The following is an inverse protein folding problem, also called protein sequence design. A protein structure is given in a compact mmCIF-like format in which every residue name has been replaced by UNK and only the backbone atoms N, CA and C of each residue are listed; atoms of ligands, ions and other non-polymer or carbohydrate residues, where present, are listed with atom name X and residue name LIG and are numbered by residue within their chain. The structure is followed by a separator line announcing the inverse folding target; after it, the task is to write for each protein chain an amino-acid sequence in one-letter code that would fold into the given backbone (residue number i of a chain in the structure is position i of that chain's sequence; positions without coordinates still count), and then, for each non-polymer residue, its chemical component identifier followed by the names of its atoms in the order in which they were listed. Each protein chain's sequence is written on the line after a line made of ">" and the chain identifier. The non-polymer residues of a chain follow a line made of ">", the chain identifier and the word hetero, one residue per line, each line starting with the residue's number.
data_IF_603136893876
#
_entry.id   IF_603136893876
#
_cell.length_a   1.000
_cell.length_b   1.000
_cell.length_c   1.000
_cell.angle_alpha   90.00
_cell.angle_beta   90.00
_cell.angle_gamma   90.00
#
_symmetry.space_group_name_H-M   'P 1'
#
loop_
_entity.id
_entity.type
_entity.pdbx_description
1 polymer ?
#
# COMPACT_ATOMS: atom_id res chain seq x y z
N UNK A 1 -25.33 43.74 -20.91
CA UNK A 1 -24.04 43.17 -21.84
C UNK A 1 -22.40 43.55 -21.24
N UNK A 2 -22.21 44.68 -20.70
CA UNK A 2 -20.71 44.95 -20.32
C UNK A 2 -20.45 44.10 -19.23
N UNK A 3 -21.12 43.63 -18.29
CA UNK A 3 -20.77 42.84 -17.14
C UNK A 3 -20.63 41.70 -17.29
N UNK A 4 -21.41 41.14 -18.48
CA UNK A 4 -21.24 39.33 -18.95
C UNK A 4 -19.75 39.16 -19.23
N UNK A 5 -19.33 39.93 -20.27
CA UNK A 5 -18.14 39.84 -21.81
C UNK A 5 -17.17 40.19 -20.19
N UNK A 6 -17.01 41.23 -19.31
CA UNK A 6 -16.40 41.01 -18.24
C UNK A 6 -15.58 39.86 -17.33
N UNK A 7 -16.78 39.36 -17.28
CA UNK A 7 -16.97 38.00 -16.62
C UNK A 7 -16.22 37.07 -17.13
N UNK A 8 -16.40 36.71 -18.59
CA UNK A 8 -16.07 35.81 -19.42
C UNK A 8 -14.67 35.80 -19.57
N UNK A 9 -13.93 37.39 -19.92
CA UNK A 9 -12.66 37.37 -20.18
C UNK A 9 -11.74 37.11 -18.56
N UNK A 10 -12.09 37.28 -17.27
CA UNK A 10 -12.00 36.90 -16.35
C UNK A 10 -11.71 35.64 -15.83
N UNK A 11 -13.06 34.61 -16.17
CA UNK A 11 -12.83 33.55 -16.00
C UNK A 11 -11.71 32.16 -17.41
N UNK A 12 -11.63 33.00 -18.00
CA UNK A 12 -10.31 32.88 -19.30
C UNK A 12 -9.53 32.72 -18.62
N UNK A 13 -9.11 33.89 -17.82
CA UNK A 13 -7.98 34.30 -17.60
C UNK A 13 -7.65 33.22 -16.11
N UNK A 14 -8.54 32.79 -15.29
CA UNK A 14 -8.06 31.80 -14.15
C UNK A 14 -7.99 30.84 -14.49
N UNK A 15 -8.94 30.21 -15.79
CA UNK A 15 -8.67 28.68 -16.44
C UNK A 15 -7.22 28.97 -16.99
N UNK A 16 -6.56 29.54 -17.63
CA UNK A 16 -5.54 29.75 -18.55
C UNK A 16 -4.03 29.58 -17.63
N UNK A 17 -4.49 30.35 -16.18
CA UNK A 17 -3.54 30.15 -14.89
C UNK A 17 -4.02 28.78 -14.48
N UNK A 18 -4.69 28.30 -14.38
CA UNK A 18 -5.20 27.05 -13.68
C UNK A 18 -4.15 25.96 -14.64
N UNK A 19 -4.28 25.79 -15.87
CA UNK A 19 -3.44 24.68 -16.88
C UNK A 19 -2.70 25.33 -16.23
N UNK A 20 -1.84 26.28 -16.47
CA UNK A 20 -0.35 26.74 -16.20
C UNK A 20 0.34 26.17 -15.56
N UNK A 21 -0.54 26.17 -14.50
CA UNK A 21 -0.04 26.29 -12.79
C UNK A 21 -0.04 24.40 -12.29
N UNK A 22 -0.90 23.83 -12.84
CA UNK A 22 -0.89 22.03 -12.89
C UNK A 22 0.26 21.68 -14.03
N UNK A 23 0.33 22.23 -15.32
CA UNK A 23 1.54 21.84 -15.91
C UNK A 23 2.86 22.24 -15.76
N UNK A 24 3.14 23.15 -14.20
CA UNK A 24 4.03 23.39 -13.93
C UNK A 24 3.96 22.61 -11.88
N UNK A 25 3.36 21.71 -12.13
CA UNK A 25 3.41 20.68 -11.01
C UNK A 25 2.34 21.46 -9.19
N UNK A 26 2.49 22.71 -9.90
CA UNK A 26 1.48 23.74 -8.41
C UNK A 26 0.04 22.99 -8.71
N UNK A 27 0.00 21.74 -8.06
CA UNK A 27 -1.46 21.32 -8.09
C UNK A 27 -2.11 22.56 -7.28
N UNK A 28 -1.66 22.98 -6.19
CA UNK A 28 -2.74 23.26 -5.05
C UNK A 28 -3.15 24.46 -5.33
N UNK A 29 -2.43 24.77 -6.40
CA UNK A 29 -2.86 26.47 -7.17
C UNK A 29 -3.91 25.92 -8.10
N UNK A 30 -3.76 24.79 -9.21
CA UNK A 30 -4.30 24.45 -10.01
C UNK A 30 -5.82 24.42 -9.60
N UNK A 31 -5.68 23.44 -8.73
CA UNK A 31 -7.07 22.99 -7.62
C UNK A 31 -7.58 23.86 -7.22
N UNK A 32 -6.91 25.23 -6.55
CA UNK A 32 -7.74 26.42 -6.32
C UNK A 32 -8.48 27.33 -7.12
N UNK A 33 -7.52 27.38 -8.20
CA UNK A 33 -8.47 28.27 -9.41
C UNK A 33 -9.33 27.53 -9.86
N UNK A 34 -9.04 25.97 -10.46
CA UNK A 34 -10.57 25.23 -10.84
C UNK A 34 -11.46 25.21 -9.86
N UNK A 35 -11.58 25.52 -8.45
CA UNK A 35 -12.62 25.39 -7.84
C UNK A 35 -13.26 26.81 -7.65
N UNK A 36 -12.18 28.02 -7.75
CA UNK A 36 -13.33 29.26 -7.96
C UNK A 36 -14.09 29.62 -9.70
N UNK A 37 -13.24 28.48 -10.34
CA UNK A 37 -14.37 28.34 -11.57
C UNK A 37 -15.54 27.90 -11.52
N UNK A 38 -15.66 26.76 -10.74
CA UNK A 38 -16.61 25.84 -10.51
C UNK A 38 -17.71 26.51 -9.15
N UNK A 39 -17.36 27.51 -8.70
CA UNK A 39 -17.67 28.09 -8.29
C UNK A 39 -18.88 29.18 -8.76
N UNK A 40 -18.27 30.19 -9.32
CA UNK A 40 -18.61 30.79 -10.18
C UNK A 40 -19.31 31.07 -11.46
N UNK A 41 -19.55 29.18 -11.49
CA UNK A 41 -20.37 28.79 -12.99
C UNK A 41 -20.24 27.47 -12.54
N UNK A 42 -20.99 26.49 -11.31
CA UNK A 42 -21.67 25.51 -11.44
C UNK A 42 -21.45 24.50 -13.24
N UNK A 43 -21.90 24.86 -13.57
CA UNK A 43 -22.09 24.12 -15.11
C UNK A 43 -20.98 24.18 -16.10
N UNK A 44 -19.72 24.88 -15.78
CA UNK A 44 -18.97 24.44 -16.77
C UNK A 44 -17.97 23.06 -16.38
N UNK A 45 -18.99 22.11 -17.34
CA UNK A 45 -18.19 20.88 -17.18
C UNK A 45 -16.54 20.64 -17.66
N UNK A 46 -15.91 21.56 -18.54
CA UNK A 46 -14.46 21.42 -18.67
C UNK A 46 -14.45 21.69 -16.96
N UNK A 47 -14.34 22.70 -16.71
CA UNK A 47 -13.72 23.11 -15.07
C UNK A 47 -13.34 22.04 -14.44
N UNK A 48 -14.88 22.01 -14.17
CA UNK A 48 -15.37 20.62 -13.02
C UNK A 48 -14.36 19.25 -13.17
N UNK A 49 -14.31 19.11 -15.00
CA UNK A 49 -13.26 17.34 -15.33
C UNK A 49 -11.77 18.27 -15.19
N UNK A 50 -11.55 19.27 -15.29
CA UNK A 50 -10.07 19.70 -15.20
C UNK A 50 -9.93 19.52 -13.30
N UNK A 51 -10.91 20.09 -13.07
CA UNK A 51 -10.43 20.19 -11.48
C UNK A 51 -10.37 18.49 -10.40
N UNK A 52 -11.18 17.57 -11.48
CA UNK A 52 -11.56 15.93 -10.99
C UNK A 52 -9.86 15.91 -11.36
N UNK A 53 -9.64 15.80 -12.73
CA UNK A 53 -8.26 15.77 -13.15
C UNK A 53 -6.89 16.01 -12.13
N UNK A 54 -7.11 17.24 -11.77
CA UNK A 54 -6.16 18.31 -10.78
C UNK A 54 -6.17 17.14 -9.31
N UNK A 55 -7.24 17.31 -8.83
CA UNK A 55 -7.08 16.39 -7.61
C UNK A 55 -6.78 15.24 -7.65
N UNK A 56 -6.83 14.37 -8.60
CA UNK A 56 -6.23 12.51 -8.92
C UNK A 56 -4.75 13.06 -8.76
N UNK A 57 -4.37 13.76 -10.00
CA UNK A 57 -2.80 14.02 -9.77
C UNK A 57 -2.07 14.49 -8.58
N UNK A 58 -2.86 15.31 -7.64
CA UNK A 58 -2.50 15.36 -6.10
C UNK A 58 -2.84 14.60 -5.23
N UNK A 59 -3.70 13.26 -5.71
CA UNK A 59 -3.18 12.02 -4.84
C UNK A 59 -4.70 12.74 -3.72
N UNK A 60 -5.69 13.76 -3.94
CA UNK A 60 -6.89 13.59 -3.45
C UNK A 60 -7.91 12.98 -3.98
N UNK A 61 -7.98 11.47 -3.96
CA UNK A 61 -8.87 10.40 -4.93
C UNK A 61 -10.19 10.56 -4.68
N UNK A 62 -10.53 10.50 -3.09
CA UNK A 62 -11.90 10.72 -2.65
C UNK A 62 -12.28 12.01 -3.04
N UNK A 63 -11.77 13.30 -3.40
CA UNK A 63 -12.38 14.41 -3.69
C UNK A 63 -12.24 14.30 -5.48
N UNK A 64 -11.76 13.82 -5.82
CA UNK A 64 -11.74 13.12 -7.41
C UNK A 64 -12.76 12.37 -7.60
N UNK A 65 -13.09 11.41 -6.76
CA UNK A 65 -14.43 10.77 -7.08
C UNK A 65 -15.33 11.11 -7.06
N UNK A 66 -15.82 12.21 -6.39
CA UNK A 66 -16.68 13.35 -5.87
C UNK A 66 -17.10 14.07 -7.28
N UNK A 67 -16.03 14.54 -7.89
CA UNK A 67 -16.43 15.79 -8.74
C UNK A 67 -16.52 14.49 -9.72
N UNK A 68 -15.95 13.43 -10.07
CA UNK A 68 -16.64 12.30 -11.45
C UNK A 68 -17.54 12.54 -11.41
N UNK A 69 -18.22 11.32 -9.96
CA UNK A 69 -19.88 11.42 -10.16
C UNK A 69 -20.63 12.40 -10.45
N UNK A 70 -20.01 13.82 -9.82
CA UNK A 70 -20.92 15.10 -9.89
C UNK A 70 -21.17 15.30 -11.36
N UNK A 71 -20.30 15.16 -12.53
CA UNK A 71 -19.98 14.92 -13.77
C UNK A 71 -21.17 13.63 -14.65
N UNK A 72 -20.98 12.74 -13.98
CA UNK A 72 -22.04 12.19 -14.62
C UNK A 72 -23.53 11.93 -14.46
N UNK A 73 -23.73 12.98 -13.62
CA UNK A 73 -24.99 13.36 -13.20
C UNK A 73 -25.36 14.45 -14.37
N UNK A 74 -24.53 14.85 -15.26
CA UNK A 74 -24.88 15.91 -16.01
C UNK A 74 -24.95 15.17 -17.69
N UNK A 75 -25.48 15.95 -18.14
CA UNK A 75 -25.88 15.62 -19.66
C UNK A 75 -24.61 15.58 -20.21
N UNK A 76 -23.31 14.81 -20.50
CA UNK A 76 -22.36 14.71 -21.40
C UNK A 76 -21.71 13.57 -22.67
N UNK A 77 -21.42 13.95 -23.09
CA UNK A 77 -20.81 13.23 -24.39
C UNK A 77 -20.21 12.18 -23.93
N UNK A 78 -19.66 10.97 -24.93
CA UNK A 78 -19.71 9.59 -24.73
C UNK A 78 -18.24 9.29 -24.35
N UNK A 79 -17.09 10.88 -25.08
CA UNK A 79 -16.24 11.03 -24.96
C UNK A 79 -15.63 11.25 -23.54
N UNK A 80 -16.38 12.42 -22.84
CA UNK A 80 -16.32 12.57 -21.77
C UNK A 80 -16.66 11.41 -20.59
N UNK A 81 -17.43 10.68 -20.64
CA UNK A 81 -18.29 10.01 -20.10
C UNK A 81 -16.93 8.49 -19.84
N UNK A 82 -16.39 8.30 -20.92
CA UNK A 82 -15.05 7.51 -21.03
C UNK A 82 -13.73 7.78 -20.29
N UNK A 83 -13.39 9.27 -20.46
CA UNK A 83 -12.37 9.67 -19.55
C UNK A 83 -13.01 9.69 -17.86
N UNK A 84 -14.09 9.93 -17.53
CA UNK A 84 -14.59 9.68 -16.28
C UNK A 84 -14.50 8.81 -16.01
N UNK A 85 -15.16 7.43 -16.16
CA UNK A 85 -14.73 5.81 -16.04
C UNK A 85 -13.63 5.22 -15.84
N UNK A 86 -12.42 5.67 -16.77
CA UNK A 86 -10.94 5.67 -16.68
C UNK A 86 -10.15 6.15 -15.49
N UNK A 87 -10.93 7.34 -15.39
CA UNK A 87 -9.95 7.51 -14.02
C UNK A 87 -10.44 6.85 -12.10
N UNK A 88 -11.86 6.92 -12.54
CA UNK A 88 -12.90 6.44 -11.80
C UNK A 88 -12.40 5.04 -11.26
N UNK A 89 -12.38 4.31 -12.54
CA UNK A 89 -11.34 3.01 -12.19
C UNK A 89 -10.33 3.19 -11.66
N UNK A 90 -9.54 3.58 -11.96
CA UNK A 90 -7.92 3.68 -11.71
C UNK A 90 -7.73 3.92 -10.70
N UNK A 91 -9.01 4.87 -9.70
CA UNK A 91 -9.16 5.53 -8.22
C UNK A 91 -9.25 3.96 -7.64
N UNK A 92 -10.88 3.86 -8.20
CA UNK A 92 -10.99 2.51 -7.48
C UNK A 92 -9.78 1.29 -7.19
N UNK A 93 -9.27 0.52 -8.18
CA UNK A 93 -8.56 -0.22 -8.32
C UNK A 93 -7.42 -0.01 -7.48
N UNK A 94 -7.08 1.32 -7.01
CA UNK A 94 -5.98 1.53 -6.12
C UNK A 94 -6.50 1.02 -4.50
N UNK A 95 -7.67 1.39 -4.49
CA UNK A 95 -8.60 1.44 -2.97
C UNK A 95 -9.03 -0.38 -2.94
N UNK A 96 -8.77 -1.23 -4.31
CA UNK A 96 -8.96 -2.68 -3.89
C UNK A 96 -8.25 -3.34 -3.02
N UNK A 97 -8.44 -4.81 -2.66
CA UNK A 97 -6.95 -5.65 -2.23
C UNK A 97 -5.80 -5.66 -2.75
N UNK A 98 -4.67 -5.82 -2.78
CA UNK A 98 -3.64 -5.96 -3.62
C UNK A 98 -3.07 -7.62 -2.99
N UNK A 99 -2.48 -8.44 -3.60
CA UNK A 99 -2.49 -9.95 -2.51
C UNK A 99 -0.93 -9.87 -3.31
N UNK A 100 0.00 -10.35 -2.74
CA UNK A 100 1.44 -11.01 -2.88
C UNK A 100 1.91 -11.69 -2.63
N UNK A 101 2.42 -12.68 -2.68
CA UNK A 101 3.22 -13.83 -2.13
C UNK A 101 4.27 -14.76 -2.51
N UNK A 102 4.66 -15.58 -2.39
CA UNK A 102 5.63 -16.71 -2.92
C UNK A 102 5.76 -18.17 -2.47
N UNK A 103 6.53 -18.90 -2.70
CA UNK A 103 6.64 -20.58 -2.36
C UNK A 103 8.38 -20.91 -2.90
N UNK A 104 8.81 -21.43 -1.90
CA UNK A 104 9.92 -21.75 -2.06
C UNK A 104 10.74 -22.83 -1.39
N UNK A 105 10.79 -24.03 -2.29
CA UNK A 105 11.67 -25.24 -1.56
C UNK A 105 12.49 -25.54 -1.09
N UNK A 106 12.88 -26.14 -0.02
CA UNK A 106 13.85 -25.79 1.34
C UNK A 106 14.72 -27.65 0.99
N UNK A 107 15.57 -27.69 1.06
CA UNK A 107 16.55 -29.03 1.43
C UNK A 107 17.72 -28.75 2.40
N UNK A 108 17.40 -28.50 3.43
CA UNK A 108 18.57 -28.43 4.82
C UNK A 108 18.69 -29.95 5.12
N UNK A 109 20.55 -29.48 5.31
CA UNK A 109 20.97 -30.67 5.82
C UNK A 109 21.53 -31.11 7.17
N UNK A 110 21.20 -29.57 7.75
CA UNK A 110 21.34 -29.83 9.54
C UNK A 110 20.39 -29.08 10.25
N UNK A 111 19.18 -29.14 9.94
CA UNK A 111 17.74 -28.41 10.09
C UNK A 111 17.83 -27.65 11.83
N UNK A 112 18.57 -29.30 12.48
CA UNK A 112 18.83 -28.71 13.83
C UNK A 112 19.83 -28.44 14.61
N UNK A 113 20.91 -27.80 13.36
CA UNK A 113 22.09 -27.25 13.64
C UNK A 113 23.23 -27.77 14.91
N UNK A 114 22.94 -29.32 14.48
CA UNK A 114 23.64 -30.40 15.60
C UNK A 114 25.33 -29.95 14.99
N UNK A 115 26.37 -30.64 15.50
CA UNK A 115 27.60 -31.00 15.30
C UNK A 115 27.62 -31.95 14.76
N UNK A 116 28.98 -32.08 14.51
CA UNK A 116 29.08 -33.87 13.57
C UNK A 116 29.07 -34.81 14.86
N UNK A 117 28.39 -35.64 15.08
CA UNK A 117 28.81 -36.58 16.11
C UNK A 117 30.49 -36.74 16.63
N UNK A 118 30.34 -36.97 17.79
CA UNK A 118 31.26 -37.19 18.48
C UNK A 118 32.96 -35.84 18.68
N UNK A 119 32.09 -34.63 18.06
CA UNK A 119 32.80 -33.74 18.40
C UNK A 119 32.95 -33.18 19.60
N UNK A 120 34.50 -33.16 20.44
CA UNK A 120 34.55 -33.09 22.10
C UNK A 120 34.99 -31.69 21.79
N UNK A 121 34.02 -30.18 23.05
CA UNK A 121 34.62 -29.11 23.23
C UNK A 121 34.70 -29.11 24.29
N UNK A 122 35.80 -28.53 25.14
CA UNK A 122 35.54 -28.56 26.99
C UNK A 122 35.04 -28.92 27.69
N UNK A 123 35.22 -30.64 27.40
CA UNK A 123 34.24 -31.52 28.54
C UNK A 123 32.66 -31.86 27.98
N UNK A 124 32.58 -31.15 26.67
CA UNK A 124 31.10 -31.30 26.28
C UNK A 124 31.55 -32.21 25.18
N UNK A 125 30.21 -33.42 25.08
CA UNK A 125 30.34 -34.27 23.60
C UNK A 125 29.03 -34.85 23.07
N UNK A 126 29.32 -33.73 21.71
CA UNK A 126 27.45 -33.67 21.22
C UNK A 126 26.80 -35.30 21.22
N UNK A 127 25.77 -35.26 21.60
CA UNK A 127 24.92 -36.31 21.83
C UNK A 127 23.97 -36.66 20.51
N UNK A 128 23.63 -35.38 19.98
CA UNK A 128 22.35 -35.44 18.48
C UNK A 128 23.26 -35.70 17.68
N UNK A 129 22.69 -36.06 16.27
CA UNK A 129 22.65 -36.18 14.86
C UNK A 129 22.46 -35.47 14.17
N UNK A 130 23.23 -34.39 13.09
CA UNK A 130 22.40 -33.55 11.97
C UNK A 130 21.32 -34.60 11.39
N UNK A 131 19.80 -33.95 11.54
CA UNK A 131 19.09 -33.67 10.85
C UNK A 131 18.39 -33.46 9.62
N UNK A 132 18.18 -33.74 8.08
CA UNK A 132 18.23 -33.54 7.13
C UNK A 132 16.37 -32.87 7.42
N UNK A 133 16.18 -32.54 6.71
CA UNK A 133 14.61 -31.80 6.17
C UNK A 133 14.39 -31.78 4.94
N UNK A 134 13.34 -31.40 4.19
CA UNK A 134 12.90 -31.28 3.05
C UNK A 134 11.54 -30.72 3.02
N UNK A 135 11.21 -29.73 2.37
CA UNK A 135 10.37 -28.43 2.52
C UNK A 135 9.52 -27.40 1.55
N UNK A 136 9.19 -26.44 1.60
CA UNK A 136 8.95 -25.37 1.52
C UNK A 136 8.43 -24.19 2.41
N UNK A 137 9.46 -23.30 2.30
CA UNK A 137 8.74 -21.82 2.48
C UNK A 137 7.94 -20.88 1.90
N UNK A 138 6.60 -20.26 2.30
CA UNK A 138 5.53 -19.77 2.12
C UNK A 138 5.78 -18.23 2.85
N UNK A 139 4.99 -17.42 1.78
CA UNK A 139 4.77 -16.04 2.38
C UNK A 139 3.50 -15.49 1.63
N UNK A 140 2.81 -15.07 2.27
CA UNK A 140 1.31 -14.50 1.72
C UNK A 140 1.05 -12.77 2.25
N UNK A 141 0.75 -11.93 1.66
CA UNK A 141 0.90 -10.55 1.84
C UNK A 141 -1.11 -9.91 1.26
N UNK A 142 -1.63 -10.25 2.29
CA UNK A 142 -2.90 -9.34 1.79
C UNK A 142 -3.37 -7.31 2.60
N UNK A 143 -3.37 -7.09 1.17
CA UNK A 143 -2.84 -4.97 2.07
C UNK A 143 -4.53 -4.90 0.94
N UNK A 144 -4.87 -4.02 1.88
CA UNK A 144 -5.94 -2.89 1.75
C UNK A 144 -5.28 -1.45 2.24
N UNK A 145 -5.59 -0.74 1.09
CA UNK A 145 -5.10 1.09 1.52
C UNK A 145 -6.30 1.86 0.67
N UNK A 146 -6.97 2.91 1.77
CA UNK A 146 -8.33 3.32 1.44
C UNK A 146 -7.74 4.28 1.54
N UNK A 147 -8.31 5.56 0.38
CA UNK A 147 -8.03 6.65 0.02
C UNK A 147 -8.91 7.63 1.30
N UNK A 148 -8.44 8.84 2.35
CA UNK A 148 -9.68 9.08 3.26
C UNK A 148 -10.20 10.48 2.75
N UNK A 149 -9.35 11.50 3.36
CA UNK A 149 -9.44 12.63 2.63
C UNK A 149 -8.32 13.45 2.33
N UNK A 150 -8.43 14.02 1.35
CA UNK A 150 -6.81 14.68 0.72
C UNK A 150 -6.06 13.68 0.27
N UNK A 151 -5.38 14.07 0.87
CA UNK A 151 -3.50 13.36 0.76
C UNK A 151 -3.93 11.87 1.94
N UNK A 152 -4.68 12.12 2.66
CA UNK A 152 -4.71 10.72 3.65
C UNK A 152 -5.01 9.67 3.05
N UNK A 153 -4.40 8.57 4.21
CA UNK A 153 -5.03 7.27 4.01
C UNK A 153 -5.13 6.23 5.03
N UNK A 154 -5.80 4.86 5.08
CA UNK A 154 -5.39 3.99 5.88
C UNK A 154 -5.08 2.72 5.31
N UNK A 155 -4.29 2.24 5.88
CA UNK A 155 -3.44 0.89 5.58
C UNK A 155 -4.02 -0.13 6.62
N UNK A 156 -4.40 -1.62 6.46
CA UNK A 156 -4.75 -2.52 7.00
C UNK A 156 -3.82 -3.64 5.59
N UNK A 157 -2.74 -4.35 6.65
CA UNK A 157 -1.33 -5.30 6.02
C UNK A 157 -1.79 -6.62 6.86
N UNK A 158 -2.08 -7.50 6.24
CA UNK A 158 -2.08 -8.82 6.77
C UNK A 158 -0.57 -10.08 5.89
N UNK A 159 0.30 -10.50 6.76
CA UNK A 159 1.00 -11.40 6.07
C UNK A 159 1.18 -12.44 7.16
N UNK A 160 1.10 -13.41 6.60
CA UNK A 160 1.45 -15.34 6.53
C UNK A 160 2.97 -15.33 5.86
N UNK A 161 3.62 -15.90 7.15
CA UNK A 161 5.04 -16.80 6.53
C UNK A 161 4.97 -17.94 7.27
N UNK A 162 5.67 -18.92 6.73
CA UNK A 162 5.83 -20.09 7.45
C UNK A 162 7.12 -21.09 6.15
N UNK A 163 7.52 -22.17 7.21
CA UNK A 163 8.40 -23.33 6.75
C UNK A 163 7.43 -24.24 6.71
N UNK A 164 6.96 -25.21 5.93
CA UNK A 164 6.25 -27.09 6.30
C UNK A 164 7.76 -27.81 5.31
N UNK A 165 7.98 -28.32 6.68
CA UNK A 165 8.91 -29.71 5.87
C UNK A 165 7.72 -30.69 6.27
N UNK A 166 8.30 -31.99 4.90
CA UNK A 166 7.50 -32.97 5.24
C UNK A 166 7.95 -34.44 5.77
N UNK A 167 9.19 -34.87 5.28
CA UNK A 167 10.27 -35.39 6.35
C UNK A 167 10.60 -34.96 8.04
N UNK A 168 10.29 -33.62 8.47
CA UNK A 168 10.84 -33.34 9.68
C UNK A 168 10.28 -32.15 10.07
N UNK A 169 8.56 -32.31 10.39
CA UNK A 169 7.37 -31.73 10.77
C UNK A 169 7.67 -31.12 12.39
N UNK A 170 8.58 -31.85 12.63
CA UNK A 170 9.12 -31.05 14.70
C UNK A 170 9.43 -29.88 14.47
N UNK A 171 9.60 -29.21 12.77
CA UNK A 171 10.47 -27.87 12.61
C UNK A 171 9.65 -27.29 11.43
N UNK A 172 8.54 -27.22 11.57
CA UNK A 172 7.37 -26.45 10.63
C UNK A 172 7.52 -25.05 11.91
N UNK A 173 6.82 -24.14 11.41
CA UNK A 173 7.04 -22.54 11.45
C UNK A 173 5.62 -21.74 10.54
N UNK A 174 4.84 -20.99 11.58
CA UNK A 174 4.08 -20.23 11.19
C UNK A 174 4.07 -18.74 11.50
N UNK A 175 4.29 -18.16 10.66
CA UNK A 175 4.22 -16.37 11.73
C UNK A 175 3.05 -15.98 10.81
N UNK A 176 2.15 -15.04 11.95
CA UNK A 176 0.87 -14.28 11.26
C UNK A 176 1.28 -12.87 11.70
N UNK A 177 1.21 -11.89 11.23
CA UNK A 177 1.25 -10.14 11.32
C UNK A 177 0.34 -9.33 10.68
N UNK A 178 -0.72 -8.72 11.64
CA UNK A 178 -1.59 -7.81 11.34
C UNK A 178 -1.01 -6.58 11.54
N UNK A 179 -1.09 -5.47 10.71
CA UNK A 179 -0.70 -3.97 10.94
C UNK A 179 -1.93 -3.24 10.17
N UNK A 180 -2.11 -2.08 11.11
CA UNK A 180 -2.81 -1.08 10.98
C UNK A 180 -2.66 0.00 11.10
N UNK A 181 -3.06 1.13 10.38
CA UNK A 181 -2.59 2.19 10.12
C UNK A 181 -2.86 3.52 9.62
N UNK A 182 -2.51 4.83 9.29
CA UNK A 182 -2.73 6.03 8.70
C UNK A 182 -1.71 6.25 8.25
N UNK A 183 -1.90 6.48 7.03
CA UNK A 183 -0.55 7.65 6.44
C UNK A 183 -0.76 8.79 5.31
N UNK A 184 0.18 9.28 4.68
CA UNK A 184 0.14 10.65 3.81
C UNK A 184 0.66 10.52 3.07
N UNK A 185 0.51 10.65 1.45
CA UNK A 185 1.14 10.55 0.43
C UNK A 185 0.90 12.46 -0.26
N UNK A 186 2.02 12.73 -1.05
CA UNK A 186 2.02 13.49 -1.95
C UNK A 186 2.87 12.91 -3.19
N UNK A 187 2.93 13.78 -3.87
CA UNK A 187 3.80 13.53 -5.38
C UNK A 187 5.16 12.68 -4.63
N UNK A 188 5.92 12.67 -4.08
CA UNK A 188 7.60 12.59 -3.90
C UNK A 188 7.67 12.13 -2.36
N UNK A 189 6.47 12.18 -0.97
CA UNK A 189 6.56 11.62 -0.26
C UNK A 189 5.53 10.80 0.62
N UNK A 190 5.72 9.94 1.14
CA UNK A 190 4.39 8.58 1.86
C UNK A 190 4.65 9.11 3.33
N UNK A 191 4.19 9.14 3.88
CA UNK A 191 4.50 8.88 5.63
C UNK A 191 3.34 8.03 6.37
N UNK A 192 3.76 6.93 7.03
CA UNK A 192 2.53 5.84 7.66
C UNK A 192 3.41 5.84 9.17
N UNK A 193 2.25 5.40 9.50
CA UNK A 193 2.10 4.81 11.24
C UNK A 193 1.36 4.03 11.64
N UNK A 194 2.42 2.94 11.59
CA UNK A 194 1.63 1.46 12.28
C UNK A 194 1.07 1.12 13.18
N UNK A 195 0.52 0.75 13.58
CA UNK A 195 0.63 -0.46 14.95
C UNK A 195 0.37 -1.69 14.19
N UNK A 196 1.30 -2.66 15.12
CA UNK A 196 0.95 -4.29 14.31
C UNK A 196 0.99 -5.50 15.87
N UNK A 197 0.34 -6.18 15.30
CA UNK A 197 0.43 -7.23 16.12
C UNK A 197 1.29 -8.74 15.29
N UNK A 198 1.88 -9.66 15.99
CA UNK A 198 2.77 -10.86 15.64
C UNK A 198 2.84 -11.93 16.05
N UNK A 199 2.08 -12.77 15.56
CA UNK A 199 2.11 -14.29 16.17
C UNK A 199 2.96 -15.01 15.52
N UNK A 200 3.72 -16.33 16.34
CA UNK A 200 4.45 -17.26 15.76
C UNK A 200 4.46 -18.54 16.53
N UNK A 201 4.35 -19.74 16.04
CA UNK A 201 3.73 -20.69 16.16
C UNK A 201 4.98 -21.93 15.45
N UNK A 202 4.97 -23.10 16.03
CA UNK A 202 5.37 -24.20 16.44
C UNK A 202 4.86 -25.87 16.74
N UNK A 203 5.02 -26.58 15.66
CA UNK A 203 4.96 -28.15 16.68
C UNK A 203 5.12 -28.06 18.15
N UNK A 204 4.89 -28.53 18.84
CA UNK A 204 5.10 -28.97 20.16
C UNK A 204 6.31 -30.17 19.98
N UNK A 205 7.79 -29.89 20.02
CA UNK A 205 8.60 -30.29 19.74
C UNK A 205 9.17 -31.97 20.54
N UNK A 206 8.51 -32.22 21.85
CA UNK A 206 8.50 -33.23 21.77
C UNK A 206 7.61 -34.15 21.52
N UNK A 207 6.72 -34.64 20.26
CA UNK A 207 6.17 -35.05 19.33
C UNK A 207 6.52 -35.36 17.92
N UNK A 208 6.62 -36.58 17.43
CA UNK A 208 7.59 -36.41 16.34
C UNK A 208 6.61 -36.23 15.07
N UNK A 209 5.37 -36.50 15.31
CA UNK A 209 4.29 -36.09 14.83
C UNK A 209 3.40 -34.84 15.35
N UNK A 210 3.87 -34.04 16.40
CA UNK A 210 2.64 -33.04 17.14
C UNK A 210 1.99 -32.58 16.26
N UNK A 211 0.50 -32.79 16.08
CA UNK A 211 -0.71 -32.56 15.59
C UNK A 211 -1.31 -31.21 16.30
N UNK A 212 -0.29 -30.46 17.74
CA UNK A 212 -0.74 -29.34 18.24
C UNK A 212 0.60 -28.80 18.03
N UNK A 213 0.03 -27.17 17.54
CA UNK A 213 0.82 -26.25 17.43
C UNK A 213 0.96 -25.00 18.93
N UNK A 214 2.08 -24.92 19.11
CA UNK A 214 2.27 -23.92 20.48
C UNK A 214 3.14 -22.60 20.28
N UNK A 215 2.41 -21.59 20.50
CA UNK A 215 3.06 -20.01 20.04
C UNK A 215 4.15 -20.03 21.18
N UNK A 216 5.43 -19.55 20.40
CA UNK A 216 6.21 -19.85 21.14
C UNK A 216 6.86 -17.99 21.31
N UNK A 217 6.40 -17.44 20.06
CA UNK A 217 6.56 -15.84 19.94
C UNK A 217 5.09 -14.47 19.91
N UNK A 218 4.94 -14.05 20.69
CA UNK A 218 4.08 -12.65 20.27
C UNK A 218 5.11 -11.34 20.44
N UNK A 219 4.64 -10.43 19.40
CA UNK A 219 5.16 -9.16 19.76
C UNK A 219 4.00 -8.07 19.33
N UNK A 220 3.99 -6.94 19.93
CA UNK A 220 3.27 -5.75 19.29
C UNK A 220 4.39 -4.74 19.62
N UNK A 221 4.23 -4.05 18.28
CA UNK A 221 4.80 -2.56 18.44
C UNK A 221 3.70 -1.15 17.79
N UNK A 222 4.70 -0.64 17.21
CA UNK A 222 4.57 0.49 16.27
C UNK A 222 5.09 1.18 15.62
N UNK A 223 5.18 1.09 13.76
CA UNK A 223 6.61 1.26 13.11
C UNK A 223 6.03 2.43 12.39
N UNK A 224 6.92 3.59 11.99
CA UNK A 224 6.75 4.49 11.34
C UNK A 224 7.70 4.47 10.05
N UNK A 225 6.91 4.07 8.94
CA UNK A 225 7.71 4.10 8.23
C UNK A 225 7.84 5.38 6.75
N UNK A 226 8.66 5.84 6.04
CA UNK A 226 9.06 7.01 5.45
C UNK A 226 9.29 6.82 4.37
N UNK A 227 8.62 6.99 3.10
CA UNK A 227 9.35 6.72 1.85
C UNK A 227 9.64 8.10 1.15
N UNK A 228 10.66 8.30 0.58
CA UNK A 228 10.95 9.49 -0.44
C UNK A 228 11.60 9.55 -1.68
N UNK A 229 10.74 9.90 -2.67
CA UNK A 229 11.11 10.16 -4.06
C UNK A 229 12.21 11.25 -4.46
N UNK A 230 13.08 11.07 -4.49
CA UNK A 230 14.35 12.07 -4.81
C UNK A 230 13.99 12.69 -6.49
N UNK A 231 13.82 11.57 -7.49
CA UNK A 231 13.45 12.14 -8.70
C UNK A 231 13.27 10.77 -9.30
N UNK A 232 12.21 10.81 -10.48
CA UNK A 232 11.15 10.08 -11.08
C UNK A 232 12.63 8.21 -11.13
N UNK A 233 13.80 8.10 -10.74
CA UNK A 233 14.17 6.77 -10.47
C UNK A 233 15.07 6.82 -9.62
N UNK A 234 14.90 7.32 -8.26
CA UNK A 234 15.13 6.86 -7.13
C UNK A 234 14.56 7.45 -5.98
N UNK A 235 14.12 5.97 -5.24
CA UNK A 235 13.23 5.67 -3.99
C UNK A 235 14.38 5.68 -3.46
N UNK A 236 14.27 6.44 -1.91
CA UNK A 236 14.61 6.02 -0.40
C UNK A 236 13.77 5.29 0.45
N UNK A 237 13.98 4.30 1.20
CA UNK A 237 13.25 3.90 2.44
C UNK A 237 13.94 3.99 3.60
N UNK A 238 13.37 4.56 4.71
CA UNK A 238 13.45 4.29 5.99
C UNK A 238 12.77 3.96 7.24
N UNK A 239 12.93 3.03 7.59
CA UNK A 239 12.30 2.98 8.76
C UNK A 239 12.86 2.93 10.35
N UNK A 240 12.02 3.05 11.42
CA UNK A 240 12.16 3.94 12.43
C UNK A 240 11.07 2.75 13.58
#
# INVERSE_FOLDING_TARGET
>A
MKNKKKTENDELLIWGNAIISRKNKDLDKSISLYRSLVSRNPKLVFARLQLAISLFENKENEAALEQFDKLKSESLNDNIIDIINKYSELINHQNDWSFNGGIVYLNESNINNSPKLGVNAANWKSTSKPESAEGFSYIGVAEKKLSIYKNYFSLLNIRGKGKYYWDNSKYNEISSRVKVGLGYKDLTNEVLFLHFVEYSWNPNKTQQNGSTFHRYSNAIGTEVEINNWLNKQWKKFTFS
#
